data_IF_150377983990
#
_entry.id   IF_150377983990
#
_cell.length_a   1.000
_cell.length_b   1.000
_cell.length_c   1.000
_cell.angle_alpha   90.00
_cell.angle_beta   90.00
_cell.angle_gamma   90.00
#
_symmetry.space_group_name_H-M   'P 1'
#
loop_
_entity.id
_entity.type
_entity.pdbx_description
1 polymer ?
#
# COMPACT_ATOMS: atom_id res chain seq x y z
N UNK A 1 24.39 -0.37 -21.93
CA UNK A 1 24.90 -0.32 -20.52
C UNK A 1 25.75 0.95 -19.83
N UNK A 2 26.07 1.32 -20.57
CA UNK A 2 27.33 2.73 -19.70
C UNK A 2 25.83 4.26 -19.14
N UNK A 3 24.62 3.84 -19.96
CA UNK A 3 23.68 5.46 -19.95
C UNK A 3 23.62 4.40 -18.70
N UNK A 4 22.68 3.19 -18.60
CA UNK A 4 21.99 2.55 -17.47
C UNK A 4 23.16 2.86 -16.24
N UNK A 5 24.16 2.66 -16.07
CA UNK A 5 25.32 2.43 -15.22
C UNK A 5 25.32 3.99 -14.95
N UNK A 6 25.23 5.69 -15.77
CA UNK A 6 25.05 6.77 -15.57
C UNK A 6 23.66 7.14 -14.68
N UNK A 7 23.06 6.56 -14.81
CA UNK A 7 21.09 6.81 -14.44
C UNK A 7 21.55 6.58 -12.76
N UNK A 8 21.92 4.73 -12.85
CA UNK A 8 21.75 4.31 -11.71
C UNK A 8 22.70 4.85 -10.75
N UNK A 9 23.66 5.62 -11.19
CA UNK A 9 24.89 6.20 -10.33
C UNK A 9 24.15 7.84 -9.50
N UNK A 10 23.66 8.58 -10.67
CA UNK A 10 23.04 9.98 -10.15
C UNK A 10 21.70 9.50 -9.48
N UNK A 11 21.06 8.22 -9.65
CA UNK A 11 20.03 8.31 -8.54
C UNK A 11 20.45 7.70 -6.90
N UNK A 12 21.73 7.11 -7.35
CA UNK A 12 21.98 6.31 -6.04
C UNK A 12 22.77 7.69 -5.23
N UNK A 13 23.93 8.76 -5.89
CA UNK A 13 23.73 10.13 -5.34
C UNK A 13 22.76 11.09 -5.16
N UNK A 14 21.85 11.22 -5.57
CA UNK A 14 20.60 11.91 -4.93
C UNK A 14 19.75 11.47 -4.01
N UNK A 15 19.80 10.10 -3.94
CA UNK A 15 18.91 9.10 -2.57
C UNK A 15 19.88 9.51 -1.92
N UNK A 16 19.22 10.31 -0.62
CA UNK A 16 19.89 10.70 0.67
C UNK A 16 20.11 9.50 1.58
N UNK A 17 19.50 8.11 1.50
CA UNK A 17 19.74 7.39 2.03
C UNK A 17 20.92 6.34 1.23
N UNK A 18 20.88 6.38 0.18
CA UNK A 18 22.44 4.82 -0.10
C UNK A 18 23.31 5.04 0.48
N UNK A 19 24.18 6.44 0.39
CA UNK A 19 25.52 6.59 1.55
C UNK A 19 25.31 6.38 2.93
N UNK A 20 24.46 6.29 3.95
CA UNK A 20 24.26 5.97 4.97
C UNK A 20 24.21 4.36 4.74
N UNK A 21 23.46 3.65 3.72
CA UNK A 21 23.46 2.04 4.19
C UNK A 21 24.88 1.60 3.50
N UNK A 22 25.31 2.22 2.64
CA UNK A 22 26.92 1.67 2.06
C UNK A 22 27.78 2.10 3.29
N UNK A 23 27.46 2.99 4.01
CA UNK A 23 28.94 3.29 5.13
C UNK A 23 28.40 2.53 6.07
N UNK A 24 27.35 2.06 6.71
CA UNK A 24 26.58 1.51 7.48
C UNK A 24 27.09 -0.64 7.03
N UNK A 25 27.25 -0.62 5.46
CA UNK A 25 27.71 -1.67 5.60
C UNK A 25 29.30 -2.00 5.20
N UNK A 26 29.86 -1.12 4.87
CA UNK A 26 31.10 -0.70 5.55
C UNK A 26 31.87 -1.04 6.71
N UNK A 27 30.88 -0.07 7.59
CA UNK A 27 31.24 -0.19 9.06
C UNK A 27 30.72 -1.56 9.57
N UNK A 28 30.12 -2.32 9.42
CA UNK A 28 29.64 -3.74 9.88
C UNK A 28 30.55 -4.70 9.34
N UNK A 29 31.10 -4.86 7.82
CA UNK A 29 32.46 -5.10 7.62
C UNK A 29 33.68 -5.15 8.14
N UNK A 30 33.85 -4.00 8.66
CA UNK A 30 35.19 -3.03 9.29
C UNK A 30 34.68 -4.07 10.85
N UNK A 31 33.58 -3.52 11.46
CA UNK A 31 33.46 -4.15 13.06
C UNK A 31 33.38 -5.77 12.77
N UNK A 32 33.62 -6.77 11.88
CA UNK A 32 33.59 -7.84 11.72
C UNK A 32 35.26 -8.20 11.92
N UNK A 33 35.92 -7.61 10.66
CA UNK A 33 37.22 -7.66 10.62
C UNK A 33 38.17 -7.00 11.87
N UNK A 34 37.62 -6.27 12.53
CA UNK A 34 38.43 -5.39 13.21
C UNK A 34 37.82 -5.55 14.53
N UNK A 35 36.92 -6.46 14.93
CA UNK A 35 36.37 -7.24 16.24
C UNK A 35 37.96 -8.11 16.68
N UNK A 36 38.39 -7.69 17.79
CA UNK A 36 39.74 -8.35 17.84
C UNK A 36 39.03 -10.00 18.59
N UNK A 37 38.46 -10.27 18.24
CA UNK A 37 38.29 -11.74 18.82
C UNK A 37 39.34 -12.52 19.79
N UNK A 38 38.69 -12.92 21.21
CA UNK A 38 39.97 -13.34 21.87
C UNK A 38 40.66 -14.55 21.14
N UNK A 39 41.84 -14.35 20.68
CA UNK A 39 42.82 -15.30 20.02
C UNK A 39 42.96 -16.80 20.91
N UNK A 40 42.43 -16.55 22.24
CA UNK A 40 42.62 -17.60 22.72
C UNK A 40 41.79 -19.15 22.82
N UNK A 41 43.23 -20.07 22.19
CA UNK A 41 42.84 -20.66 21.58
C UNK A 41 41.89 -21.77 21.84
N UNK A 42 41.16 -22.32 22.78
CA UNK A 42 40.57 -23.11 23.81
C UNK A 42 39.11 -23.27 24.29
N UNK A 43 38.14 -21.47 23.77
CA UNK A 43 36.95 -22.14 24.27
C UNK A 43 36.69 -21.70 23.29
N UNK A 44 35.32 -22.63 22.62
CA UNK A 44 34.09 -22.56 22.14
C UNK A 44 34.00 -21.64 20.76
N UNK A 45 34.42 -21.84 19.41
CA UNK A 45 34.19 -21.04 19.00
C UNK A 45 32.55 -20.62 18.52
N UNK A 46 32.08 -19.46 17.76
CA UNK A 46 31.38 -19.63 16.63
C UNK A 46 29.70 -18.85 17.32
N UNK A 47 29.65 -18.08 18.57
CA UNK A 47 28.33 -17.84 19.45
C UNK A 47 28.62 -16.17 18.05
N UNK A 48 29.38 -15.45 18.67
CA UNK A 48 29.88 -14.56 18.23
C UNK A 48 29.28 -14.05 16.70
N UNK A 49 29.28 -15.03 16.08
CA UNK A 49 29.26 -15.05 14.29
C UNK A 49 28.26 -15.31 14.02
N UNK A 50 27.47 -16.60 14.64
CA UNK A 50 26.22 -16.68 14.95
C UNK A 50 24.68 -15.70 15.72
N UNK A 51 25.17 -15.24 16.10
CA UNK A 51 24.38 -13.92 17.01
C UNK A 51 24.55 -12.38 15.90
N UNK A 52 26.00 -12.11 15.27
CA UNK A 52 26.28 -11.17 14.18
C UNK A 52 24.65 -11.51 13.30
N UNK A 53 25.14 -12.99 12.23
CA UNK A 53 24.38 -13.03 11.43
C UNK A 53 22.79 -13.05 11.19
N UNK A 54 22.52 -13.40 13.05
CA UNK A 54 20.71 -13.62 13.14
C UNK A 54 20.19 -11.83 13.58
N UNK A 55 21.54 -11.34 13.99
CA UNK A 55 21.13 -9.58 14.30
C UNK A 55 21.16 -9.31 12.74
N UNK A 56 22.09 -9.33 11.85
CA UNK A 56 22.09 -8.51 10.11
C UNK A 56 20.55 -9.29 9.48
N UNK A 57 20.06 -10.45 9.60
CA UNK A 57 18.87 -11.04 9.52
C UNK A 57 17.65 -10.16 10.21
N UNK A 58 17.58 -9.92 11.48
CA UNK A 58 16.76 -9.05 11.92
C UNK A 58 16.25 -7.69 11.58
N UNK A 59 18.16 -7.51 11.35
CA UNK A 59 17.87 -6.13 10.40
C UNK A 59 17.19 -5.82 9.34
N UNK A 60 17.84 -7.29 8.94
CA UNK A 60 17.28 -6.81 6.95
C UNK A 60 15.87 -6.83 7.09
N UNK A 61 14.92 -7.82 7.60
CA UNK A 61 13.34 -7.90 8.18
C UNK A 61 12.73 -6.83 9.05
N UNK A 62 13.62 -6.20 9.25
CA UNK A 62 13.15 -4.49 9.90
C UNK A 62 13.15 -3.85 9.04
N UNK A 63 14.15 -3.69 8.07
CA UNK A 63 13.79 -2.88 7.15
C UNK A 63 13.00 -2.84 5.75
N UNK A 64 13.17 -4.40 5.53
CA UNK A 64 11.73 -4.29 4.83
C UNK A 64 10.40 -3.96 5.45
N UNK A 65 10.13 -4.74 6.70
CA UNK A 65 8.76 -4.25 7.68
C UNK A 65 8.39 -2.69 7.55
N UNK A 66 9.58 -1.72 7.65
CA UNK A 66 9.75 -0.57 7.77
C UNK A 66 9.30 0.17 6.75
N UNK A 67 9.30 -0.33 5.69
CA UNK A 67 9.77 0.23 3.95
C UNK A 67 7.98 -0.28 4.10
N UNK A 68 7.48 -1.68 3.97
CA UNK A 68 6.02 -1.79 3.98
C UNK A 68 5.14 -0.92 4.91
N UNK A 69 5.45 -0.93 5.91
CA UNK A 69 4.87 0.43 7.22
C UNK A 69 5.07 1.26 6.43
N UNK A 70 5.83 2.18 6.03
CA UNK A 70 5.60 3.62 5.01
C UNK A 70 5.15 3.87 4.05
N UNK A 71 4.89 2.83 3.29
CA UNK A 71 4.07 2.87 1.75
C UNK A 71 2.59 2.38 2.43
N UNK A 72 1.98 1.57 3.83
CA UNK A 72 0.90 1.57 4.13
C UNK A 72 0.35 2.55 4.73
N UNK A 73 1.04 3.87 5.39
CA UNK A 73 0.66 4.97 5.51
C UNK A 73 0.54 5.68 4.17
N UNK A 74 0.80 5.74 2.98
CA UNK A 74 0.81 6.65 2.05
C UNK A 74 -0.89 5.80 1.74
N UNK A 75 -1.11 4.82 1.55
CA UNK A 75 -2.37 4.66 0.84
C UNK A 75 -3.84 4.98 1.74
N UNK A 76 -3.68 5.75 2.71
CA UNK A 76 -4.67 6.25 4.08
C UNK A 76 -4.99 5.27 4.66
N UNK A 77 -4.95 3.91 4.46
CA UNK A 77 -5.24 2.15 5.67
C UNK A 77 -5.01 2.77 7.22
N UNK A 78 -5.21 3.45 7.75
CA UNK A 78 -4.40 3.98 9.04
C UNK A 78 -4.71 2.12 9.72
N UNK A 79 -3.83 1.64 10.02
CA UNK A 79 -3.41 0.49 10.66
C UNK A 79 -3.00 -0.55 9.87
N UNK A 80 -2.42 -1.25 8.80
CA UNK A 80 -1.70 -2.63 8.40
C UNK A 80 -1.46 -2.66 9.77
N UNK A 81 -0.26 -1.95 10.62
CA UNK A 81 0.05 -2.36 11.60
C UNK A 81 -0.90 -2.53 12.81
N UNK A 82 -1.56 -1.37 13.32
CA UNK A 82 -3.01 -1.92 13.90
C UNK A 82 -3.99 -3.02 13.89
N UNK A 83 -4.03 -3.40 12.62
CA UNK A 83 -4.47 -4.82 12.08
C UNK A 83 -3.48 -5.86 12.55
N UNK A 84 -2.23 -6.05 12.35
CA UNK A 84 -1.35 -6.43 12.55
C UNK A 84 -1.32 -6.69 14.12
N UNK A 85 -1.15 -5.72 14.95
CA UNK A 85 -1.39 -5.54 16.18
C UNK A 85 -2.43 -6.09 16.85
N UNK A 86 -3.47 -5.70 16.02
CA UNK A 86 -5.22 -6.05 16.55
C UNK A 86 -5.24 -7.87 16.18
N UNK A 87 -4.96 -8.63 15.39
CA UNK A 87 -4.44 -10.09 14.78
C UNK A 87 -3.35 -10.81 15.61
N UNK A 88 -2.54 -10.02 16.24
CA UNK A 88 -1.33 -10.33 17.37
C UNK A 88 -2.39 -10.05 18.66
N UNK A 89 -2.72 -9.86 19.02
CA UNK A 89 -3.70 -9.69 20.09
C UNK A 89 -5.08 -10.46 19.91
N UNK A 90 -5.22 -10.69 19.17
CA UNK A 90 -6.62 -11.88 19.39
C UNK A 90 -6.51 -13.12 19.43
N UNK A 91 -5.27 -13.66 19.58
CA UNK A 91 -5.25 -14.86 20.54
C UNK A 91 -5.37 -14.60 22.03
N UNK A 92 -4.95 -13.61 22.55
CA UNK A 92 -5.04 -13.45 23.96
C UNK A 92 -7.01 -12.74 24.75
N UNK A 93 -7.88 -12.15 23.44
CA UNK A 93 -9.03 -11.56 23.64
C UNK A 93 -10.11 -13.16 23.28
N UNK A 94 -10.65 -13.27 24.44
CA UNK A 94 -11.50 -14.19 24.41
C UNK A 94 -13.05 -13.51 23.24
N UNK A 95 -13.10 -14.53 22.30
CA UNK A 95 -14.04 -14.09 21.19
C UNK A 95 -15.29 -13.46 21.83
N UNK A 96 -15.20 -12.04 21.45
CA UNK A 96 -16.64 -11.20 21.79
C UNK A 96 -16.67 -10.50 20.02
N UNK A 97 -17.79 -10.85 19.25
CA UNK A 97 -18.14 -10.61 17.92
C UNK A 97 -18.43 -9.06 18.46
N UNK A 98 -18.40 -8.40 17.59
CA UNK A 98 -19.01 -7.13 17.15
C UNK A 98 -19.50 -7.27 15.66
N UNK A 99 -20.19 -7.34 15.54
CA UNK A 99 -21.09 -6.86 14.20
C UNK A 99 -20.95 -5.66 13.56
N UNK A 100 -20.33 -5.44 12.81
CA UNK A 100 -20.41 -3.56 12.31
C UNK A 100 -21.04 -3.47 11.24
N UNK A 101 -22.55 -2.88 11.54
CA UNK A 101 -23.32 -2.85 9.98
C UNK A 101 -22.68 -1.22 10.28
N UNK A 102 -22.17 -0.84 8.95
CA UNK A 102 -22.15 -0.24 7.97
C UNK A 102 -22.88 -0.01 6.96
N UNK A 103 -24.02 0.67 6.80
CA UNK A 103 -25.04 0.73 6.08
C UNK A 103 -26.04 2.06 6.43
N UNK A 104 -25.26 3.67 5.51
CA UNK A 104 -26.72 4.87 5.91
C UNK A 104 -27.20 5.12 4.59
N UNK A 105 -28.17 4.66 4.20
CA UNK A 105 -28.98 4.57 2.83
C UNK A 105 -29.62 5.86 2.98
N UNK A 106 -29.30 7.09 1.83
CA UNK A 106 -29.47 8.49 2.03
C UNK A 106 -30.94 8.46 2.19
N UNK A 107 -31.32 9.91 2.67
CA UNK A 107 -32.67 9.84 2.55
C UNK A 107 -32.99 10.66 1.14
N UNK A 108 -33.77 10.58 -0.02
CA UNK A 108 -34.20 11.14 -0.83
C UNK A 108 -35.13 12.02 -0.42
N UNK A 109 -34.90 13.19 -0.15
CA UNK A 109 -36.07 14.49 -0.35
C UNK A 109 -36.75 14.51 -1.63
N UNK A 110 -38.41 13.98 -1.19
CA UNK A 110 -39.13 14.25 -2.25
C UNK A 110 -39.87 15.37 -1.81
N UNK A 111 -40.02 16.60 -2.71
CA UNK A 111 -40.67 17.45 -2.73
C UNK A 111 -42.17 17.45 -3.34
N UNK A 112 -43.20 17.51 -2.41
CA UNK A 112 -44.19 17.72 -3.11
C UNK A 112 -44.49 19.09 -3.47
N UNK A 113 -44.63 18.78 -4.73
CA UNK A 113 -45.93 19.99 -5.45
C UNK A 113 -46.56 20.34 -5.78
N UNK A 114 -47.62 20.67 -5.17
CA UNK A 114 -48.87 20.91 -5.09
C UNK A 114 -49.56 22.15 -6.11
N UNK A 115 -50.24 21.40 -7.55
CA UNK A 115 -50.69 22.56 -8.28
C UNK A 115 -51.95 22.53 -8.43
N UNK A 116 -52.55 23.94 -7.93
CA UNK A 116 -53.74 23.81 -8.02
C UNK A 116 -55.02 24.87 -9.28
N UNK A 117 -55.58 23.38 -9.09
CA UNK A 117 -56.18 23.33 -11.42
C UNK A 117 -57.80 24.02 -11.11
N UNK A 118 -57.69 25.55 -11.24
CA UNK A 118 -59.18 25.94 -11.38
C UNK A 118 -59.73 25.25 -12.45
N UNK A 119 -61.25 24.57 -12.65
CA UNK A 119 -61.55 24.20 -13.82
C UNK A 119 -63.16 24.48 -13.52
N UNK A 120 -63.76 25.15 -14.59
CA UNK A 120 -64.87 25.51 -14.65
C UNK A 120 -66.02 24.71 -14.97
N UNK A 121 -66.82 24.19 -13.88
CA UNK A 121 -67.83 23.07 -13.88
C UNK A 121 -69.47 23.83 -14.70
N UNK A 122 -69.92 23.27 -15.95
CA UNK A 122 -70.88 24.02 -15.88
C UNK A 122 -72.18 23.07 -14.88
N UNK A 123 -73.16 24.44 -14.31
CA UNK A 123 -74.01 23.70 -13.95
C UNK A 123 -75.20 23.07 -14.67
N UNK A 124 -75.93 22.20 -13.92
CA UNK A 124 -77.05 21.73 -15.04
C UNK A 124 -77.69 22.94 -14.96
N UNK A 125 -78.89 23.15 -15.98
CA UNK A 125 -79.79 24.04 -16.23
C UNK A 125 -79.10 25.59 -17.17
N UNK A 126 -77.66 25.70 -17.32
CA UNK A 126 -77.34 26.33 -17.89
C UNK A 126 -77.68 26.35 -19.80
N UNK A 127 -77.45 27.40 -20.14
CA UNK A 127 -77.58 27.43 -22.07
C UNK A 127 -76.70 26.65 -22.48
N UNK A 128 -76.40 25.86 -23.83
CA UNK A 128 -76.13 25.41 -24.50
C UNK A 128 -74.64 25.89 -25.03
N UNK A 129 -74.80 27.06 -25.21
CA UNK A 129 -73.59 28.65 -25.32
C UNK A 129 -72.68 28.71 -24.34
N UNK A 130 -73.19 28.77 -23.06
CA UNK A 130 -72.47 29.10 -21.58
C UNK A 130 -71.69 27.67 -21.28
N UNK A 131 -72.49 26.37 -21.66
CA UNK A 131 -71.78 24.70 -21.52
C UNK A 131 -70.21 25.17 -22.66
N UNK A 132 -70.98 25.25 -23.85
CA UNK A 132 -69.48 25.35 -24.88
C UNK A 132 -68.29 26.12 -24.63
N UNK A 133 -68.77 27.64 -23.86
CA UNK A 133 -67.83 28.22 -23.60
C UNK A 133 -67.02 27.82 -22.53
N UNK A 134 -67.84 26.72 -21.35
CA UNK A 134 -66.79 26.52 -20.75
C UNK A 134 -66.65 25.31 -21.00
N UNK A 135 -66.37 24.42 -22.06
CA UNK A 135 -65.39 23.26 -22.50
C UNK A 135 -64.38 24.19 -23.18
N UNK A 136 -64.21 25.40 -23.72
CA UNK A 136 -63.28 25.97 -24.71
C UNK A 136 -62.71 26.03 -23.37
N UNK A 137 -62.62 27.14 -22.88
CA UNK A 137 -61.79 27.61 -21.86
C UNK A 137 -61.22 26.19 -21.28
N UNK A 138 -61.91 25.51 -20.40
CA UNK A 138 -61.38 24.08 -20.08
C UNK A 138 -60.02 23.60 -20.67
N UNK A 139 -60.28 23.32 -22.44
CA UNK A 139 -59.44 23.03 -23.61
C UNK A 139 -58.19 23.69 -24.35
N UNK A 140 -58.61 25.23 -23.41
CA UNK A 140 -57.57 26.22 -23.93
C UNK A 140 -56.73 25.92 -22.48
N UNK A 141 -57.14 25.80 -20.81
CA UNK A 141 -56.24 25.89 -19.74
C UNK A 141 -55.57 24.46 -20.01
N UNK A 142 -55.91 23.43 -20.29
CA UNK A 142 -55.66 22.16 -20.27
C UNK A 142 -54.07 21.77 -21.26
N UNK A 143 -54.42 23.07 -22.39
CA UNK A 143 -53.04 23.15 -23.85
C UNK A 143 -51.98 23.85 -22.60
N UNK A 144 -52.50 25.02 -22.23
CA UNK A 144 -51.52 25.52 -21.70
C UNK A 144 -50.53 24.74 -20.41
N UNK A 145 -51.25 24.35 -19.44
CA UNK A 145 -50.57 23.18 -18.58
C UNK A 145 -49.76 22.58 -19.36
N UNK A 146 -50.00 21.70 -20.13
CA UNK A 146 -49.75 20.57 -21.05
C UNK A 146 -48.14 21.07 -21.94
N UNK A 147 -48.27 22.21 -22.11
CA UNK A 147 -47.00 22.86 -22.64
C UNK A 147 -46.34 23.20 -21.85
N UNK A 148 -46.42 24.04 -20.83
CA UNK A 148 -45.74 24.13 -19.92
C UNK A 148 -45.28 23.16 -18.88
N UNK A 149 -45.76 22.29 -18.64
CA UNK A 149 -45.29 20.91 -18.36
C UNK A 149 -44.64 20.05 -18.76
N UNK A 150 -44.84 20.48 -20.35
CA UNK A 150 -43.68 19.75 -20.98
C UNK A 150 -42.78 20.69 -21.18
N UNK A 151 -42.17 22.02 -20.77
CA UNK A 151 -41.84 23.25 -20.55
C UNK A 151 -40.65 22.74 -19.26
N UNK A 152 -41.00 22.43 -18.46
CA UNK A 152 -40.89 22.03 -17.29
C UNK A 152 -39.91 20.89 -17.36
N UNK A 153 -40.20 19.62 -17.86
CA UNK A 153 -40.15 18.16 -18.17
C UNK A 153 -38.94 18.72 -19.23
N UNK A 154 -38.22 19.60 -20.32
CA UNK A 154 -37.55 20.06 -21.04
C UNK A 154 -36.33 20.28 -20.45
N UNK A 155 -36.74 21.66 -19.23
CA UNK A 155 -35.76 22.27 -18.88
C UNK A 155 -35.20 21.34 -17.50
N UNK A 156 -35.90 20.73 -16.66
CA UNK A 156 -35.63 19.83 -15.63
C UNK A 156 -34.59 18.66 -16.80
N UNK A 157 -34.89 17.98 -17.64
CA UNK A 157 -33.68 16.26 -18.11
C UNK A 157 -32.88 17.94 -18.70
N UNK A 158 -32.60 18.89 -19.07
CA UNK A 158 -31.67 19.81 -19.56
C UNK A 158 -30.72 19.72 -18.23
N UNK A 159 -31.27 20.19 -17.45
CA UNK A 159 -30.46 20.41 -16.00
C UNK A 159 -30.11 19.32 -15.62
N UNK A 160 -30.53 17.92 -15.26
CA UNK A 160 -30.02 16.58 -15.00
C UNK A 160 -29.00 16.01 -15.88
N UNK A 161 -28.86 16.20 -16.99
CA UNK A 161 -28.21 16.07 -18.26
C UNK A 161 -26.87 17.03 -17.85
N UNK A 162 -26.76 17.88 -17.51
CA UNK A 162 -25.90 19.10 -17.68
C UNK A 162 -24.85 18.60 -16.06
N UNK A 163 -25.84 18.20 -15.31
CA UNK A 163 -25.24 17.75 -13.55
C UNK A 163 -25.03 16.67 -13.90
N UNK A 164 -24.97 15.46 -14.60
CA UNK A 164 -24.64 14.18 -15.28
C UNK A 164 -23.19 14.59 -15.72
N UNK A 165 -23.24 15.88 -16.86
CA UNK A 165 -22.22 15.99 -17.47
C UNK A 165 -20.75 16.29 -16.45
N UNK A 166 -21.69 17.19 -15.07
CA UNK A 166 -20.31 18.06 -14.46
C UNK A 166 -19.92 17.11 -13.52
N UNK A 167 -20.68 16.20 -13.00
CA UNK A 167 -20.42 15.11 -12.35
C UNK A 167 -19.98 13.87 -12.81
N UNK A 168 -19.89 13.44 -14.18
CA UNK A 168 -18.91 12.39 -14.80
C UNK A 168 -17.65 13.14 -15.49
N UNK A 169 -17.54 14.18 -15.56
CA UNK A 169 -16.43 15.04 -15.92
C UNK A 169 -14.87 15.01 -14.04
N UNK A 170 -15.92 15.62 -13.05
CA UNK A 170 -15.27 15.40 -11.86
C UNK A 170 -15.01 14.00 -11.46
N UNK A 171 -15.80 13.37 -11.82
CA UNK A 171 -15.20 11.69 -11.83
C UNK A 171 -13.64 11.38 -12.67
N UNK A 172 -14.35 11.66 -13.71
CA UNK A 172 -12.97 11.79 -14.29
C UNK A 172 -11.81 12.35 -14.11
N UNK A 173 -11.72 13.21 -13.68
CA UNK A 173 -10.30 14.20 -12.86
C UNK A 173 -9.83 13.26 -11.89
N UNK A 174 -11.08 12.95 -10.77
CA UNK A 174 -10.37 12.60 -9.53
C UNK A 174 -9.72 10.91 -9.96
N UNK A 175 -10.53 10.19 -11.16
CA UNK A 175 -9.53 8.96 -11.72
C UNK A 175 -8.53 9.20 -12.36
N UNK A 176 -8.37 10.36 -12.49
CA UNK A 176 -6.75 10.91 -13.76
C UNK A 176 -5.78 10.77 -12.15
N UNK A 177 -5.97 11.82 -11.12
CA UNK A 177 -5.05 11.84 -9.84
C UNK A 177 -5.25 10.67 -9.46
N UNK A 178 -6.25 9.65 -8.90
CA UNK A 178 -5.75 8.42 -7.96
C UNK A 178 -4.94 7.73 -9.27
N UNK A 179 -4.77 7.61 -10.55
CA UNK A 179 -4.10 6.70 -11.34
C UNK A 179 -2.69 7.25 -11.15
N UNK A 180 -2.50 8.89 -11.30
CA UNK A 180 -1.14 9.24 -11.30
C UNK A 180 -0.70 8.84 -10.08
N UNK A 181 -1.27 9.18 -8.70
CA UNK A 181 -0.80 9.11 -7.22
C UNK A 181 -0.56 7.23 -7.39
N UNK A 182 -1.29 6.39 -7.65
CA UNK A 182 -0.78 5.16 -7.97
C UNK A 182 0.28 4.87 -8.87
N UNK A 183 0.65 5.46 -9.79
CA UNK A 183 1.44 4.91 -10.79
C UNK A 183 3.03 5.78 -10.03
N UNK A 184 2.96 6.95 -9.17
CA UNK A 184 3.95 7.57 -8.26
C UNK A 184 4.07 6.57 -6.97
N UNK A 185 3.39 5.73 -6.89
CA UNK A 185 3.29 4.81 -5.35
C UNK A 185 4.11 3.69 -5.87
N UNK A 186 3.30 2.95 -6.79
CA UNK A 186 3.41 1.84 -7.62
C UNK A 186 5.28 2.17 -7.86
N UNK A 187 5.61 3.14 -8.83
CA UNK A 187 7.17 2.93 -9.27
C UNK A 187 8.10 3.68 -8.48
N UNK A 188 7.58 4.55 -7.13
CA UNK A 188 8.26 5.32 -6.93
C UNK A 188 9.21 4.80 -5.75
N UNK A 189 8.51 2.85 -5.16
CA UNK A 189 8.86 2.47 -3.75
C UNK A 189 9.72 0.82 -4.39
N UNK A 190 9.57 0.37 -5.65
CA UNK A 190 10.26 -0.48 -5.72
C UNK A 190 11.65 -0.74 -5.55
N UNK A 191 13.07 0.43 -5.85
CA UNK A 191 14.20 0.67 -5.01
C UNK A 191 14.02 0.13 -3.81
N UNK A 192 13.51 0.23 -2.99
CA UNK A 192 13.65 0.33 -1.46
C UNK A 192 13.65 -1.32 -1.17
N UNK A 193 12.46 -1.51 -1.82
CA UNK A 193 11.51 -3.30 -1.59
C UNK A 193 13.18 -4.29 -2.33
N UNK A 194 13.59 -3.86 -3.65
CA UNK A 194 14.62 -4.48 -3.90
C UNK A 194 16.13 -4.68 -3.02
N UNK A 195 16.36 -3.54 -2.94
CA UNK A 195 17.14 -3.24 -1.03
C UNK A 195 17.46 -4.13 -0.54
N UNK A 196 15.86 -4.10 0.20
CA UNK A 196 15.19 -5.33 1.03
C UNK A 196 15.79 -6.43 0.78
N UNK A 197 15.43 -6.76 -0.41
CA UNK A 197 15.41 -8.77 -0.85
C UNK A 197 17.22 -8.54 -1.46
N UNK A 198 17.70 -7.47 -1.67
CA UNK A 198 19.27 -8.32 -1.67
C UNK A 198 19.76 -8.47 -0.29
N UNK A 199 19.26 -7.05 0.79
CA UNK A 199 20.15 -6.96 1.91
C UNK A 199 19.99 -8.78 2.50
N UNK A 200 18.45 -9.21 2.66
CA UNK A 200 17.80 -10.27 3.00
C UNK A 200 18.48 -11.71 2.39
N UNK A 201 18.87 -11.63 0.91
CA UNK A 201 19.63 -12.71 0.40
C UNK A 201 21.22 -12.74 0.81
N UNK A 202 22.08 -11.65 0.95
CA UNK A 202 22.98 -11.43 1.46
C UNK A 202 23.00 -12.10 2.76
N UNK A 203 22.01 -11.99 3.43
CA UNK A 203 21.78 -12.26 5.25
C UNK A 203 22.17 -13.69 4.91
N UNK A 204 21.19 -14.51 4.23
CA UNK A 204 21.30 -16.21 4.23
C UNK A 204 22.37 -16.79 3.44
N UNK A 205 23.21 -16.30 2.73
CA UNK A 205 24.32 -16.16 1.88
C UNK A 205 25.41 -16.53 2.95
N UNK A 206 25.68 -15.40 3.88
CA UNK A 206 26.47 -15.64 5.52
C UNK A 206 26.41 -16.63 5.92
N UNK A 207 24.68 -16.36 6.27
CA UNK A 207 24.46 -17.60 7.29
C UNK A 207 24.38 -18.88 6.91
N UNK A 208 24.29 -18.99 5.75
CA UNK A 208 24.78 -20.50 5.09
C UNK A 208 26.23 -20.89 4.89
N UNK A 209 27.06 -19.73 4.73
CA UNK A 209 28.55 -19.90 4.49
C UNK A 209 29.35 -20.51 6.16
N UNK A 210 28.76 -20.04 7.10
CA UNK A 210 28.92 -20.17 8.13
C UNK A 210 29.25 -21.27 8.71
N UNK A 211 28.63 -22.67 8.20
CA UNK A 211 29.12 -24.29 8.43
C UNK A 211 30.45 -24.76 7.87
N UNK A 212 30.46 -23.79 6.14
CA UNK A 212 31.08 -24.68 5.46
C UNK A 212 32.67 -24.36 6.65
N UNK A 213 32.92 -22.24 6.46
CA UNK A 213 33.61 -22.32 6.97
C UNK A 213 34.41 -23.05 8.05
N UNK A 214 33.53 -23.02 9.03
CA UNK A 214 33.77 -24.13 10.32
C UNK A 214 34.65 -25.46 9.89
N UNK A 215 34.00 -26.22 8.62
CA UNK A 215 34.13 -27.60 8.41
C UNK A 215 36.09 -27.15 7.90
N UNK A 216 36.25 -26.44 6.88
CA UNK A 216 37.28 -25.92 6.36
C UNK A 216 38.55 -25.55 7.65
N UNK A 217 37.82 -24.79 8.34
CA UNK A 217 38.72 -24.94 9.74
C UNK A 217 39.40 -25.68 10.74
N UNK A 218 38.43 -26.11 10.54
CA UNK A 218 38.58 -28.03 11.58
C UNK A 218 39.51 -28.98 10.90
N UNK A 219 39.42 -29.03 9.42
CA UNK A 219 40.52 -30.31 8.44
C UNK A 219 41.86 -29.21 8.42
N UNK A 220 41.62 -27.82 8.20
CA UNK A 220 43.04 -27.39 8.46
C UNK A 220 43.94 -27.62 10.29
N UNK A 221 42.91 -27.56 11.37
CA UNK A 221 43.73 -27.63 12.21
C UNK A 221 44.24 -29.46 12.61
N UNK A 222 43.42 -30.07 11.65
CA UNK A 222 43.91 -31.87 12.22
C UNK A 222 45.36 -32.17 11.44
N UNK A 223 45.25 -31.42 10.43
CA UNK A 223 46.44 -31.10 9.56
C UNK A 223 47.71 -30.82 10.29
N UNK A 224 47.65 -29.87 10.91
CA UNK A 224 48.97 -29.07 12.02
C UNK A 224 48.96 -29.46 12.77
N UNK A 225 48.17 -30.25 13.51
CA UNK A 225 48.47 -31.14 14.62
C UNK A 225 48.57 -32.72 14.37
N UNK A 226 48.44 -33.29 13.31
CA UNK A 226 48.97 -34.35 13.15
C UNK A 226 50.82 -34.19 12.44
N UNK A 227 50.86 -32.74 11.95
CA UNK A 227 52.12 -32.49 11.74
C UNK A 227 52.83 -32.50 12.83
N UNK A 228 52.49 -31.90 13.62
CA UNK A 228 53.11 -31.03 14.92
C UNK A 228 53.02 -32.51 15.47
N UNK A 229 51.86 -33.43 16.47
CA UNK A 229 52.90 -34.94 16.51
C UNK A 229 53.65 -35.58 15.44
N UNK A 230 53.89 -35.45 14.51
CA UNK A 230 54.95 -36.19 13.92
C UNK A 230 56.17 -35.56 13.96
N UNK A 231 56.35 -34.24 14.37
CA UNK A 231 57.79 -33.47 14.45
C UNK A 231 57.98 -34.10 15.52
N UNK A 232 56.70 -33.85 16.39
CA UNK A 232 56.95 -34.62 18.09
C UNK A 232 57.73 -35.35 18.49
N UNK A 233 57.67 -36.95 17.48
CA UNK A 233 58.23 -38.08 17.56
C UNK A 233 59.42 -38.51 16.97
N UNK A 234 59.91 -37.50 16.78
CA UNK A 234 61.10 -37.65 16.42
C UNK A 234 61.65 -38.05 14.85
N UNK A 235 60.43 -38.50 14.00
CA UNK A 235 59.65 -38.96 12.60
C UNK A 235 60.72 -38.06 11.78
N UNK A 236 61.88 -37.92 11.37
CA UNK A 236 62.38 -37.62 10.02
C UNK A 236 61.75 -38.06 9.50
N UNK A 237 61.11 -37.72 8.41
CA UNK A 237 60.97 -38.65 6.81
C UNK A 237 62.13 -38.20 6.52
N UNK A 238 62.55 -39.71 5.40
CA UNK A 238 63.48 -39.77 4.47
C UNK A 238 62.90 -38.70 3.11
#
# INVERSE_FOLDING_TARGET
>A
MRAWWRHTWDWARRGGMVWPSAIFSVLTLALIVWWPGPRTICQAPDLGLRVWGMLLQLIGAWTVWADLTSTAGQFGKTGIAKRFFLWLREPFRKASTSIVAAGVSATGAAGAFANATIRRNPLPGRGIEERFAAVEFNIEQLTKELTETNRSIQTLGAKQRAELADTTARLQSELGSVRASLEETATGNYPKLLFGLVWLAVGIVVATLSPELLRAGAEGRSRVDAQSAAIARGACPP
#
